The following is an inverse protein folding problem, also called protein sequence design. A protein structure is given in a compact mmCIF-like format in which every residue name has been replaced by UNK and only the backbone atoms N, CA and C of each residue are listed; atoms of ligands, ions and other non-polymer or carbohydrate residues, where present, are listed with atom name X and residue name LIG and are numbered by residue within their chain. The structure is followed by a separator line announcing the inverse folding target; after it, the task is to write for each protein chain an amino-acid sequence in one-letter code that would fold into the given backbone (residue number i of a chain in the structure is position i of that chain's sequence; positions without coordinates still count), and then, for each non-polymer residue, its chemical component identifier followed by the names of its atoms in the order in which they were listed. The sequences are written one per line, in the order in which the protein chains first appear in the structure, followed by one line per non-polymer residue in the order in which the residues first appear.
data_IF_490651641863
#
_entry.id   IF_490651641863
#
_cell.length_a   1.000
_cell.length_b   1.000
_cell.length_c   1.000
_cell.angle_alpha   90.00
_cell.angle_beta   90.00
_cell.angle_gamma   90.00
#
_symmetry.space_group_name_H-M   'P 1'
#
loop_
_entity.id
_entity.type
_entity.pdbx_description
1 polymer ?
#
# COMPACT_ATOMS: atom_id res chain seq x y z
N UNK A 1 53.06 26.25 35.42
CA UNK A 1 51.84 26.45 36.17
C UNK A 1 50.84 27.39 35.86
N UNK A 2 49.58 26.75 35.13
CA UNK A 2 48.98 27.61 34.99
C UNK A 2 47.53 26.45 34.35
N UNK A 3 46.82 26.29 35.40
CA UNK A 3 45.74 25.17 35.21
C UNK A 3 44.85 25.97 34.78
N UNK A 4 44.01 25.14 33.45
CA UNK A 4 42.53 25.74 32.36
C UNK A 4 41.86 25.39 33.46
N UNK A 5 41.01 25.77 33.92
CA UNK A 5 39.46 25.69 34.51
C UNK A 5 38.93 24.86 33.55
N UNK A 6 38.10 23.92 33.73
CA UNK A 6 37.31 22.90 33.02
C UNK A 6 35.82 23.15 33.76
N UNK A 7 35.13 24.09 33.39
CA UNK A 7 33.31 24.00 34.21
C UNK A 7 32.83 22.82 33.74
N UNK A 8 32.48 22.00 34.41
CA UNK A 8 31.60 21.20 34.38
C UNK A 8 29.92 21.42 34.75
N UNK A 9 29.09 21.61 33.53
CA UNK A 9 27.94 21.88 34.24
C UNK A 9 27.26 20.26 34.32
N UNK A 10 26.81 20.53 35.45
CA UNK A 10 25.82 19.19 36.42
C UNK A 10 24.52 19.78 36.08
N UNK A 11 23.47 19.42 35.51
CA UNK A 11 22.19 18.73 35.95
C UNK A 11 21.48 18.03 34.43
N UNK A 12 21.01 16.99 34.29
CA UNK A 12 19.60 16.67 35.60
C UNK A 12 20.45 14.73 35.40
N UNK A 13 20.37 14.51 36.66
CA UNK A 13 19.88 12.74 36.92
C UNK A 13 18.81 12.59 36.28
N UNK A 14 17.98 11.79 35.22
CA UNK A 14 17.35 11.06 35.29
C UNK A 14 16.57 10.41 36.33
N UNK A 15 15.69 10.84 37.23
CA UNK A 15 14.93 10.01 38.02
C UNK A 15 14.20 8.90 37.02
N UNK A 16 15.16 7.70 36.73
CA UNK A 16 14.41 6.42 36.86
C UNK A 16 13.32 6.19 38.29
N UNK A 17 12.08 6.65 38.34
CA UNK A 17 11.37 6.74 38.90
C UNK A 17 10.53 4.80 38.74
N UNK A 18 11.27 3.94 38.97
CA UNK A 18 10.32 2.60 39.36
C UNK A 18 9.10 2.51 39.81
N UNK A 19 7.93 2.72 39.15
CA UNK A 19 6.11 2.97 39.43
C UNK A 19 5.98 1.20 39.76
N UNK A 20 6.33 0.56 40.87
CA UNK A 20 5.17 -0.67 41.29
C UNK A 20 4.35 -0.60 40.50
N UNK A 21 3.64 -0.15 40.37
CA UNK A 21 2.25 -0.33 39.47
C UNK A 21 1.85 -0.87 38.40
N UNK A 22 0.85 -1.85 38.33
CA UNK A 22 0.66 -2.41 36.75
C UNK A 22 0.54 -1.19 36.06
N UNK A 23 1.68 -1.26 35.21
CA UNK A 23 1.09 -0.55 34.01
C UNK A 23 0.27 -1.21 33.28
N UNK A 24 -0.31 -0.08 32.87
CA UNK A 24 -1.78 -0.20 31.70
C UNK A 24 -1.39 0.71 30.41
N UNK A 25 -0.25 -0.43 29.94
CA UNK A 25 0.42 0.60 28.28
C UNK A 25 -0.96 0.97 26.87
N UNK A 26 -1.06 2.02 27.41
CA UNK A 26 -1.65 2.81 26.21
C UNK A 26 -1.15 3.09 24.82
N UNK A 27 -1.15 2.75 23.96
CA UNK A 27 -0.10 2.41 22.78
C UNK A 27 -1.50 3.47 21.61
N UNK A 28 -0.90 4.34 21.20
CA UNK A 28 -1.40 4.72 19.51
C UNK A 28 -1.12 4.26 18.67
N UNK A 29 -1.46 3.58 17.66
CA UNK A 29 -0.86 3.11 16.57
C UNK A 29 -1.50 4.04 14.95
N UNK A 30 -0.62 4.54 14.52
CA UNK A 30 -1.33 5.68 12.89
C UNK A 30 -0.97 4.86 11.94
N UNK A 31 -2.41 4.64 11.57
CA UNK A 31 -2.57 3.90 10.00
C UNK A 31 -3.54 2.03 10.44
N UNK A 32 -4.40 2.89 10.33
CA UNK A 32 -5.53 1.44 9.54
C UNK A 32 -5.01 0.44 8.27
N UNK A 33 -4.06 0.18 8.35
CA UNK A 33 -3.67 -1.09 7.39
C UNK A 33 -2.98 -2.18 8.04
N UNK A 34 -2.29 -2.68 7.11
CA UNK A 34 -2.00 -3.94 7.88
C UNK A 34 -0.71 -4.20 8.70
N UNK A 35 0.16 -3.13 8.56
CA UNK A 35 1.10 -2.41 9.60
C UNK A 35 0.17 -2.32 10.56
N UNK A 36 -0.43 -0.97 10.98
CA UNK A 36 -0.91 -1.19 12.08
C UNK A 36 -1.58 -1.93 13.14
N UNK A 37 -2.82 -3.07 11.83
CA UNK A 37 -3.35 -4.07 12.79
C UNK A 37 -2.93 -5.25 13.15
N UNK A 38 -1.55 -5.56 12.23
CA UNK A 38 -0.59 -6.64 12.78
C UNK A 38 0.19 -5.91 14.68
N UNK A 39 0.36 -4.47 14.22
CA UNK A 39 0.98 -4.17 15.81
C UNK A 39 -0.24 -4.36 16.96
N UNK A 40 -1.29 -3.68 16.48
CA UNK A 40 -2.09 -3.67 17.83
C UNK A 40 -2.05 -5.26 17.89
N UNK A 41 -2.75 -6.32 16.95
CA UNK A 41 -2.70 -7.69 17.31
C UNK A 41 -1.48 -8.12 18.40
N UNK A 42 -0.55 -7.82 17.91
CA UNK A 42 0.96 -8.15 18.28
C UNK A 42 0.57 -8.11 20.18
N UNK A 43 0.59 -6.07 20.45
CA UNK A 43 0.55 -5.72 21.72
C UNK A 43 -0.84 -5.84 22.56
N UNK A 44 -1.77 -6.38 22.07
CA UNK A 44 -2.69 -7.22 22.47
C UNK A 44 -2.22 -8.77 23.18
N UNK A 45 -2.22 -9.39 21.87
CA UNK A 45 -1.56 -10.92 22.46
C UNK A 45 -0.79 -10.79 23.46
N UNK A 46 0.32 -9.76 23.64
CA UNK A 46 1.79 -10.10 24.22
C UNK A 46 1.73 -9.00 25.37
N UNK A 47 0.43 -8.30 25.84
CA UNK A 47 0.59 -7.49 27.00
C UNK A 47 -0.99 -7.65 27.02
N UNK A 48 -1.24 -7.92 28.55
CA UNK A 48 -2.83 -9.02 28.46
C UNK A 48 -3.69 -7.12 29.50
N UNK A 49 -3.06 -6.42 29.84
CA UNK A 49 -3.24 -4.99 30.47
C UNK A 49 -3.16 -3.87 29.54
N UNK A 50 -2.65 -3.88 28.30
CA UNK A 50 -2.64 -3.03 27.61
C UNK A 50 -3.86 -2.79 26.46
N UNK A 51 -4.12 -1.64 25.91
CA UNK A 51 -4.83 -0.70 24.93
C UNK A 51 -4.28 -0.33 24.29
N UNK A 52 -5.25 -0.56 23.04
CA UNK A 52 -5.14 0.30 21.96
C UNK A 52 -5.51 1.04 21.08
N UNK A 53 -5.61 2.67 20.45
CA UNK A 53 -5.92 3.27 19.74
C UNK A 53 -5.17 2.80 18.22
N UNK A 54 -6.18 2.91 17.52
CA UNK A 54 -5.49 2.16 15.83
C UNK A 54 -6.36 4.29 15.19
N UNK A 55 -5.25 4.93 14.98
CA UNK A 55 -6.16 6.24 14.17
C UNK A 55 -6.07 5.95 12.81
N UNK A 56 -6.64 6.58 11.38
CA UNK A 56 -6.99 6.32 10.35
C UNK A 56 -7.20 7.45 9.70
N UNK A 57 -6.90 7.82 8.67
CA UNK A 57 -7.08 9.70 8.47
C UNK A 57 -8.54 8.77 7.22
N UNK A 58 -8.47 7.84 6.98
CA UNK A 58 -9.63 7.64 5.96
C UNK A 58 -11.35 7.04 6.98
N UNK A 59 -11.85 7.21 6.69
CA UNK A 59 -13.21 7.08 7.47
C UNK A 59 -13.88 5.32 7.47
N UNK A 60 -12.60 4.29 6.94
CA UNK A 60 -12.48 3.19 6.73
C UNK A 60 -11.15 2.24 7.19
N UNK A 61 -11.20 1.58 7.79
CA UNK A 61 -9.58 0.93 8.26
C UNK A 61 -9.10 -0.02 6.66
N UNK A 62 -8.24 -0.88 6.76
CA UNK A 62 -7.38 -1.91 5.88
C UNK A 62 -6.77 -1.26 5.57
N UNK A 63 -6.47 -0.16 4.71
CA UNK A 63 -5.38 0.99 3.99
C UNK A 63 -5.46 -0.02 2.78
N UNK A 64 -4.30 -0.27 2.07
CA UNK A 64 -4.09 -1.36 0.93
C UNK A 64 -4.71 -2.65 0.78
N UNK A 65 -5.12 -2.84 2.04
CA UNK A 65 -5.98 -4.55 1.66
C UNK A 65 -7.27 -3.72 1.38
N UNK A 66 -7.76 -3.06 1.00
CA UNK A 66 -9.04 -2.71 0.74
C UNK A 66 -8.60 -1.65 -0.60
N UNK A 67 -7.85 -1.25 -0.35
CA UNK A 67 -7.62 0.12 -1.48
C UNK A 67 -6.47 -0.25 -2.82
N UNK A 68 -5.74 -1.50 -2.25
CA UNK A 68 -4.94 -1.68 -3.50
C UNK A 68 -4.08 -2.90 -3.43
N UNK A 69 -5.11 -4.04 -3.37
CA UNK A 69 -5.01 -5.23 -3.47
C UNK A 69 -5.77 -5.67 -4.47
N UNK A 70 -5.56 -6.00 -5.97
CA UNK A 70 -6.70 -5.73 -6.91
C UNK A 70 -7.50 -6.91 -6.55
N UNK A 71 -9.19 -6.18 -7.26
CA UNK A 71 -10.81 -6.70 -6.77
C UNK A 71 -10.73 -8.72 -7.08
N UNK A 72 -9.60 -8.90 -8.17
CA UNK A 72 -10.02 -10.01 -8.72
C UNK A 72 -8.92 -10.97 -7.35
N UNK A 73 -8.28 -10.30 -6.40
CA UNK A 73 -7.79 -11.21 -5.42
C UNK A 73 -8.50 -11.04 -4.08
N UNK A 74 -9.84 -11.68 -3.66
CA UNK A 74 -10.59 -12.03 -3.04
C UNK A 74 -9.72 -12.51 -1.85
N UNK A 75 -8.97 -13.84 -2.14
CA UNK A 75 -8.58 -14.40 -1.21
C UNK A 75 -7.13 -13.68 -0.28
N UNK A 76 -6.63 -12.87 -0.98
CA UNK A 76 -5.71 -12.05 -0.37
C UNK A 76 -6.57 -11.17 0.77
N UNK A 77 -7.32 -10.63 0.18
CA UNK A 77 -8.61 -9.61 1.06
C UNK A 77 -8.72 -10.45 2.49
N UNK A 78 -8.69 -11.97 2.80
CA UNK A 78 -9.40 -12.68 3.65
C UNK A 78 -8.48 -12.20 5.06
N UNK A 79 -7.82 -11.37 5.08
CA UNK A 79 -6.91 -11.03 6.19
C UNK A 79 -7.16 -9.89 7.07
N UNK A 80 -8.78 -9.37 6.54
CA UNK A 80 -9.66 -8.12 6.61
C UNK A 80 -10.36 -9.05 8.38
N UNK A 81 -10.30 -10.33 7.70
CA UNK A 81 -11.28 -11.19 9.14
C UNK A 81 -10.33 -11.12 10.50
N UNK A 82 -9.26 -11.02 10.20
CA UNK A 82 -8.29 -11.02 11.32
C UNK A 82 -8.41 -10.09 12.13
N UNK A 83 -8.37 -9.15 11.14
CA UNK A 83 -8.02 -7.42 11.98
C UNK A 83 -9.59 -7.52 12.39
N UNK A 84 -10.59 -7.23 11.99
CA UNK A 84 -11.79 -6.93 12.09
C UNK A 84 -11.52 -7.69 13.21
N UNK A 85 -11.32 -8.74 14.01
CA UNK A 85 -11.33 -9.55 15.20
C UNK A 85 -10.68 -8.83 16.13
N UNK A 86 -9.35 -8.37 15.57
CA UNK A 86 -8.70 -7.53 16.49
C UNK A 86 -9.07 -5.91 16.39
N UNK A 87 -9.69 -5.35 15.61
CA UNK A 87 -11.03 -4.44 16.08
C UNK A 87 -11.73 -4.17 17.19
N UNK A 88 -12.40 -5.85 16.99
CA UNK A 88 -13.68 -5.90 17.89
C UNK A 88 -12.94 -6.39 19.36
N UNK A 89 -11.99 -6.16 19.87
CA UNK A 89 -11.61 -6.41 21.28
C UNK A 89 -11.40 -5.32 22.22
N UNK A 90 -12.07 -5.30 23.04
CA UNK A 90 -12.82 -4.45 23.99
C UNK A 90 -11.49 -3.61 24.61
N UNK A 91 -10.20 -3.88 23.97
CA UNK A 91 -9.03 -3.12 24.49
C UNK A 91 -8.20 -2.58 23.34
N UNK A 92 -8.98 -2.55 22.37
CA UNK A 92 -8.80 -1.69 20.53
C UNK A 92 -9.79 -0.98 20.48
N UNK A 93 -9.56 0.73 20.08
CA UNK A 93 -10.10 1.53 19.64
C UNK A 93 -9.99 1.59 18.56
N UNK A 94 -11.06 1.87 17.59
CA UNK A 94 -10.44 2.58 15.81
C UNK A 94 -11.29 4.04 15.88
N UNK A 95 -9.99 4.62 15.45
CA UNK A 95 -10.21 6.06 14.91
C UNK A 95 -9.94 6.74 13.62
N UNK A 96 -11.57 6.50 12.76
CA UNK A 96 -11.36 6.78 11.79
C UNK A 96 -11.25 8.10 11.41
N UNK A 97 -11.39 8.92 10.32
CA UNK A 97 -11.59 10.27 9.71
C UNK A 97 -10.69 11.03 10.97
N UNK A 98 -9.38 10.73 11.26
CA UNK A 98 -8.45 11.23 12.10
C UNK A 98 -6.97 11.74 11.59
N UNK A 99 -6.36 12.63 11.03
CA UNK A 99 -5.28 12.72 9.94
C UNK A 99 -4.41 13.57 10.60
N UNK A 100 -3.75 12.36 11.68
CA UNK A 100 -2.41 12.70 12.33
C UNK A 100 -1.87 13.71 11.28
N UNK A 101 -0.90 14.51 12.39
CA UNK A 101 -0.62 15.84 11.53
C UNK A 101 -0.88 16.72 11.00
N UNK A 102 -2.67 17.07 10.58
CA UNK A 102 -3.05 18.19 10.28
C UNK A 102 -3.89 18.42 11.80
N UNK A 103 -4.99 16.91 12.16
CA UNK A 103 -6.19 17.18 12.88
C UNK A 103 -5.40 17.34 14.62
N UNK A 104 -4.32 16.42 14.39
CA UNK A 104 -3.81 15.82 15.92
C UNK A 104 -2.18 16.08 15.26
N UNK A 105 -1.20 16.55 16.13
CA UNK A 105 -0.41 16.32 16.15
C UNK A 105 0.78 15.20 16.89
N UNK A 106 1.74 15.15 16.35
CA UNK A 106 2.45 13.56 17.17
C UNK A 106 2.89 13.90 18.43
N UNK A 107 3.43 15.59 19.12
CA UNK A 107 3.42 15.68 20.48
C UNK A 107 2.26 15.48 20.97
N UNK A 108 1.29 15.82 20.42
CA UNK A 108 -0.01 15.72 21.49
C UNK A 108 -0.28 13.86 21.78
N UNK A 109 -0.02 12.94 20.38
CA UNK A 109 -0.48 11.85 21.12
C UNK A 109 0.97 11.25 21.93
N UNK A 110 2.36 11.89 21.55
CA UNK A 110 3.54 11.24 22.77
C UNK A 110 3.15 12.13 24.02
N UNK A 111 2.57 12.92 24.31
CA UNK A 111 1.93 13.23 25.63
C UNK A 111 1.20 12.56 26.34
N UNK A 112 -0.03 11.83 25.42
CA UNK A 112 -1.22 11.02 25.71
C UNK A 112 -1.23 9.90 25.77
N UNK A 113 -0.16 9.56 25.08
CA UNK A 113 -0.08 7.61 25.08
C UNK A 113 1.37 7.27 26.00
N UNK A 114 1.52 5.61 26.32
CA UNK A 114 2.75 5.48 26.33
C UNK A 114 3.91 5.11 25.59
N UNK A 115 3.05 4.99 24.22
CA UNK A 115 3.95 5.04 22.88
C UNK A 115 3.19 5.04 22.00
N UNK A 116 3.87 5.27 20.69
CA UNK A 116 3.33 5.63 19.33
C UNK A 116 3.88 5.04 18.55
N UNK A 117 2.95 4.14 17.93
CA UNK A 117 4.00 3.79 16.52
C UNK A 117 2.89 4.34 15.46
N UNK A 118 4.03 4.76 14.22
CA UNK A 118 4.14 4.95 13.04
C UNK A 118 3.82 3.69 11.81
N UNK A 119 2.47 3.75 11.66
CA UNK A 119 2.34 2.63 10.53
C UNK A 119 1.74 3.33 9.16
N UNK A 120 1.29 3.91 9.03
CA UNK A 120 0.85 5.05 7.83
C UNK A 120 1.05 4.56 6.80
N UNK A 121 1.95 3.31 5.85
CA UNK A 121 2.78 3.51 5.32
C UNK A 121 3.12 3.70 4.39
N UNK A 122 3.38 3.83 2.65
CA UNK A 122 3.77 4.97 1.98
C UNK A 122 2.95 5.72 0.80
N UNK A 123 2.62 6.50 1.24
CA UNK A 123 0.98 6.98 0.00
C UNK A 123 1.49 8.31 -1.04
N UNK A 124 2.77 8.57 -0.86
CA UNK A 124 3.39 9.20 -2.14
C UNK A 124 4.19 8.98 -3.38
N UNK A 125 3.57 9.37 -4.40
CA UNK A 125 4.16 8.36 -5.75
C UNK A 125 5.76 8.52 -6.31
N UNK A 126 5.65 7.51 -7.28
CA UNK A 126 7.72 8.54 -7.40
C UNK A 126 7.23 8.85 -9.30
N UNK A 127 7.29 9.98 -8.83
CA UNK A 127 7.30 10.68 -10.46
C UNK A 127 8.63 10.63 -11.25
N UNK A 128 8.73 10.54 -12.54
CA UNK A 128 9.24 10.32 -13.86
C UNK A 128 10.54 11.39 -13.87
N UNK A 129 10.16 12.89 -13.23
CA UNK A 129 10.59 13.79 -13.85
C UNK A 129 11.52 14.03 -14.89
N UNK A 130 10.52 13.13 -16.30
CA UNK A 130 10.65 13.48 -17.78
C UNK A 130 9.48 14.54 -18.24
N UNK A 131 9.69 14.35 -19.67
CA UNK A 131 9.28 16.32 -20.18
C UNK A 131 7.80 15.17 -20.42
N UNK A 132 6.68 15.48 -20.84
CA UNK A 132 5.52 15.08 -20.71
C UNK A 132 4.69 14.04 -19.48
N UNK A 133 5.57 14.03 -18.57
CA UNK A 133 4.73 13.66 -17.37
C UNK A 133 3.38 13.65 -16.89
N UNK A 134 3.38 14.76 -16.93
CA UNK A 134 1.86 15.21 -16.23
C UNK A 134 0.95 15.94 -17.69
N UNK A 135 1.00 14.79 -18.74
CA UNK A 135 0.20 14.88 -19.59
C UNK A 135 -1.15 14.38 -18.79
N UNK A 136 -2.77 14.70 -19.21
CA UNK A 136 -3.38 14.32 -18.82
C UNK A 136 -3.94 12.63 -18.90
N UNK A 137 -3.72 12.08 -19.29
CA UNK A 137 -4.19 10.57 -19.76
C UNK A 137 -2.60 9.55 -18.88
N UNK A 138 -1.45 10.30 -18.06
CA UNK A 138 -0.32 9.80 -17.42
C UNK A 138 -1.03 9.26 -16.33
N UNK A 139 -1.00 8.46 -16.01
CA UNK A 139 -1.58 7.90 -14.51
C UNK A 139 0.00 7.39 -13.72
N UNK A 140 -0.18 7.75 -12.69
CA UNK A 140 0.82 6.82 -11.48
C UNK A 140 -0.20 5.59 -11.67
N UNK A 141 0.53 3.97 -11.44
CA UNK A 141 -0.62 3.08 -11.41
C UNK A 141 -1.09 2.66 -9.75
N UNK A 142 -0.68 3.04 -8.94
CA UNK A 142 -1.63 3.88 -7.58
C UNK A 142 -2.26 4.41 -7.94
N UNK A 143 -2.89 5.68 -8.39
CA UNK A 143 -3.97 6.89 -8.32
C UNK A 143 -4.73 5.67 -9.41
N UNK A 144 -4.89 4.90 -10.17
CA UNK A 144 -5.19 4.37 -11.19
C UNK A 144 -5.57 2.47 -10.41
N UNK A 145 -4.89 1.96 -9.51
CA UNK A 145 -5.42 1.26 -8.52
C UNK A 145 -6.37 1.67 -7.37
N UNK A 146 -5.95 2.93 -7.48
CA UNK A 146 -6.66 3.82 -6.02
C UNK A 146 -8.18 3.98 -6.79
N UNK A 147 -8.36 4.43 -8.17
CA UNK A 147 -9.50 4.80 -8.87
C UNK A 147 -10.44 3.32 -8.67
N UNK A 148 -10.26 2.15 -9.39
CA UNK A 148 -10.85 0.99 -9.75
C UNK A 148 -10.99 0.40 -8.43
N UNK A 149 -10.58 0.86 -6.90
CA UNK A 149 -10.55 0.30 -5.48
C UNK A 149 -11.27 1.13 -4.76
N UNK A 150 -11.77 2.45 -5.52
CA UNK A 150 -12.74 3.26 -4.81
C UNK A 150 -12.26 3.93 -3.37
N UNK A 151 -10.60 4.37 -3.88
CA UNK A 151 -10.05 5.36 -2.96
C UNK A 151 -10.38 6.75 -2.78
N UNK A 152 -11.20 7.42 -2.09
CA UNK A 152 -11.79 8.60 -2.50
C UNK A 152 -10.96 9.68 -2.83
N UNK A 153 -9.95 9.51 -2.23
CA UNK A 153 -8.67 10.85 -3.33
C UNK A 153 -8.87 10.40 -4.32
N UNK A 154 -8.91 9.19 -5.51
CA UNK A 154 -8.80 8.71 -7.22
C UNK A 154 -10.30 9.16 -7.66
N UNK A 155 -11.50 9.24 -6.85
CA UNK A 155 -12.59 9.39 -7.51
C UNK A 155 -12.84 10.03 -8.47
N UNK A 156 -12.31 11.10 -8.57
CA UNK A 156 -12.71 12.04 -10.03
C UNK A 156 -11.58 12.14 -10.57
N UNK A 157 -10.60 10.71 -10.56
CA UNK A 157 -9.70 10.62 -11.45
C UNK A 157 -10.19 10.41 -13.06
N UNK A 158 -9.66 11.11 -13.99
CA UNK A 158 -10.28 10.70 -15.56
C UNK A 158 -9.33 9.93 -16.19
N UNK A 159 -10.08 8.74 -16.23
CA UNK A 159 -9.56 7.81 -17.01
C UNK A 159 -9.58 7.48 -18.69
N UNK A 160 -8.78 8.25 -19.24
CA UNK A 160 -9.56 7.92 -20.80
C UNK A 160 -9.05 6.50 -21.77
N UNK A 161 -9.78 5.35 -21.64
CA UNK A 161 -9.52 4.40 -22.11
C UNK A 161 -10.01 4.13 -23.53
N UNK A 162 -10.60 4.94 -23.79
CA UNK A 162 -11.69 5.00 -25.38
C UNK A 162 -10.52 5.66 -26.48
N UNK A 163 -9.88 6.66 -26.27
CA UNK A 163 -8.65 7.14 -27.07
C UNK A 163 -7.58 6.31 -28.00
N UNK A 164 -7.54 5.16 -27.52
CA UNK A 164 -6.26 4.23 -28.31
C UNK A 164 -6.63 2.91 -27.67
N UNK A 165 -6.11 1.66 -28.87
CA UNK A 165 -5.87 0.56 -27.94
C UNK A 165 -4.87 -0.35 -27.32
N UNK A 166 -3.91 0.66 -27.03
CA UNK A 166 -2.67 0.19 -26.09
C UNK A 166 -2.25 1.40 -25.44
N UNK A 167 -1.92 0.77 -24.17
CA UNK A 167 -1.45 1.25 -22.51
C UNK A 167 -0.07 0.73 -22.82
N UNK A 168 0.55 1.90 -22.28
CA UNK A 168 1.82 1.16 -21.53
C UNK A 168 2.11 1.74 -20.03
N UNK A 169 2.26 0.64 -19.63
CA UNK A 169 2.46 0.54 -17.87
C UNK A 169 4.29 0.30 -17.59
N UNK A 170 4.70 1.57 -17.32
CA UNK A 170 6.38 1.39 -16.82
C UNK A 170 6.41 0.92 -15.58
N UNK A 171 7.48 -0.07 -15.23
CA UNK A 171 7.52 -1.09 -13.90
C UNK A 171 6.92 -2.42 -14.69
N UNK A 172 7.97 -3.55 -14.00
CA UNK A 172 7.63 -5.35 -13.77
C UNK A 172 7.65 -5.90 -12.68
N UNK A 173 7.02 -4.94 -11.55
CA UNK A 173 6.51 -5.35 -10.12
C UNK A 173 5.39 -5.49 -10.25
N UNK A 174 4.41 -6.37 -9.46
CA UNK A 174 3.00 -6.69 -9.20
C UNK A 174 2.34 -5.97 -9.80
N UNK A 175 2.14 -4.68 -9.05
CA UNK A 175 1.51 -3.77 -9.19
C UNK A 175 1.23 -3.38 -10.97
N UNK A 176 2.10 -3.61 -11.42
CA UNK A 176 2.22 -3.31 -12.67
C UNK A 176 1.38 -4.53 -13.97
N UNK A 177 1.99 -5.78 -13.28
CA UNK A 177 1.09 -7.02 -13.49
C UNK A 177 -0.81 -6.70 -13.05
N UNK A 178 -1.05 -6.30 -12.20
CA UNK A 178 -2.42 -5.96 -11.53
C UNK A 178 -3.05 -4.86 -12.27
N UNK A 179 -2.54 -3.78 -12.78
CA UNK A 179 -2.63 -2.57 -13.88
C UNK A 179 -3.42 -2.97 -15.10
N UNK A 180 -2.20 -3.97 -15.80
CA UNK A 180 -2.18 -5.04 -16.84
C UNK A 180 -3.52 -5.78 -16.91
N UNK A 181 -3.54 -6.25 -16.12
CA UNK A 181 -4.94 -7.50 -15.77
C UNK A 181 -6.06 -6.84 -15.46
N UNK A 182 -6.25 -5.77 -15.03
CA UNK A 182 -7.61 -4.56 -14.89
C UNK A 182 -7.69 -4.57 -16.31
N UNK A 183 -6.65 -3.83 -17.11
CA UNK A 183 -7.42 -3.42 -18.31
C UNK A 183 -7.58 -4.78 -19.49
N UNK A 184 -6.88 -5.67 -19.28
CA UNK A 184 -7.54 -6.44 -19.97
C UNK A 184 -8.33 -8.29 -19.68
N UNK A 185 -9.01 -7.85 -18.94
CA UNK A 185 -9.81 -8.54 -17.71
C UNK A 185 -10.94 -8.24 -18.64
N UNK A 186 -11.36 -9.52 -19.31
CA UNK A 186 -13.14 -9.42 -20.02
C UNK A 186 -13.79 -8.72 -18.61
N UNK A 187 -14.49 -8.26 -19.33
CA UNK A 187 -15.63 -7.17 -17.89
C UNK A 187 -16.92 -8.76 -17.35
N UNK A 188 -17.04 -9.59 -18.01
CA UNK A 188 -18.32 -10.25 -17.32
C UNK A 188 -17.14 -10.77 -16.30
N UNK A 189 -16.42 -10.90 -16.15
CA UNK A 189 -15.49 -11.61 -14.94
C UNK A 189 -15.34 -10.42 -13.55
N UNK A 190 -14.97 -9.17 -14.48
CA UNK A 190 -14.70 -8.31 -13.51
C UNK A 190 -16.07 -8.02 -12.63
N UNK A 191 -17.32 -8.03 -13.40
CA UNK A 191 -18.86 -7.73 -12.46
C UNK A 191 -19.04 -8.87 -11.66
N UNK A 192 -17.68 -9.26 -11.06
CA UNK A 192 -18.16 -10.21 -10.03
C UNK A 192 -17.43 -10.40 -8.54
N UNK A 193 -16.80 -8.90 -8.99
CA UNK A 193 -15.53 -8.33 -8.59
C UNK A 193 -16.10 -7.34 -7.31
N UNK A 194 -15.39 -7.32 -6.29
CA UNK A 194 -15.43 -5.68 -5.52
C UNK A 194 -14.96 -4.10 -6.54
N UNK A 195 -14.79 -4.55 -7.48
CA UNK A 195 -14.19 -3.29 -8.24
C UNK A 195 -15.12 -2.35 -8.25
N UNK A 196 -14.79 -0.74 -8.65
CA UNK A 196 -15.79 0.19 -8.70
C UNK A 196 -16.74 0.29 -9.49
N UNK A 197 -18.17 0.15 -9.48
CA UNK A 197 -18.97 0.11 -10.63
C UNK A 197 -18.91 1.72 -11.80
N UNK A 198 -18.05 2.40 -11.27
CA UNK A 198 -17.40 3.58 -12.52
C UNK A 198 -16.51 3.20 -13.10
N UNK A 199 -15.74 2.64 -12.34
CA UNK A 199 -14.17 2.04 -12.92
C UNK A 199 -14.86 0.88 -14.45
N UNK A 200 -15.65 -0.27 -13.72
CA UNK A 200 -16.20 -0.90 -14.57
C UNK A 200 -17.31 -0.77 -15.47
N UNK A 201 -17.88 0.70 -15.28
CA UNK A 201 -17.79 1.49 -16.72
C UNK A 201 -17.23 1.90 -17.38
N UNK A 202 -16.27 2.28 -17.24
CA UNK A 202 -15.04 2.74 -18.13
C UNK A 202 -14.66 1.82 -19.37
N UNK A 203 -14.11 0.73 -17.96
CA UNK A 203 -13.51 -0.47 -18.66
C UNK A 203 -14.20 -1.27 -19.94
N UNK A 204 -15.73 -1.16 -19.43
CA UNK A 204 -16.87 -1.59 -20.65
C UNK A 204 -16.71 -1.05 -22.20
N UNK A 205 -16.24 0.62 -21.85
CA UNK A 205 -16.08 0.97 -22.81
C UNK A 205 -15.13 1.02 -23.66
N UNK A 206 -13.91 0.41 -22.36
CA UNK A 206 -12.00 0.69 -23.13
C UNK A 206 -12.25 0.03 -24.41
N UNK A 207 -11.61 0.68 -24.99
CA UNK A 207 -10.47 0.23 -26.64
C UNK A 207 -9.35 -0.47 -26.46
N UNK A 208 -8.47 -0.80 -25.05
CA UNK A 208 -7.68 -1.17 -24.77
C UNK A 208 -7.48 -2.70 -25.39
N UNK A 209 -6.55 -3.08 -26.48
CA UNK A 209 -6.21 -4.56 -26.88
C UNK A 209 -4.24 -5.08 -26.24
N UNK A 210 -3.86 -3.57 -26.26
CA UNK A 210 -2.91 -4.17 -26.03
C UNK A 210 -1.64 -2.94 -24.65
N UNK A 211 -1.21 -4.01 -23.69
CA UNK A 211 -0.80 -3.61 -22.55
C UNK A 211 0.93 -3.59 -22.86
N UNK A 212 1.32 -2.90 -22.88
CA UNK A 212 3.32 -3.04 -23.38
C UNK A 212 3.49 -3.14 -21.35
N UNK A 213 4.41 -3.76 -21.19
CA UNK A 213 5.18 -3.44 -20.04
C UNK A 213 6.55 -3.65 -20.06
N UNK A 214 6.93 -2.32 -19.22
CA UNK A 214 8.21 -1.48 -19.52
C UNK A 214 9.67 -1.60 -18.65
N UNK A 215 10.44 -2.52 -18.94
CA UNK A 215 11.10 -2.31 -17.66
C UNK A 215 12.41 -1.88 -17.97
N UNK A 216 13.37 -0.91 -16.91
CA UNK A 216 14.34 -0.10 -17.13
C UNK A 216 15.62 -1.34 -17.24
N UNK A 217 15.23 -2.84 -16.97
CA UNK A 217 16.38 -3.77 -16.41
C UNK A 217 15.73 -4.80 -17.04
N UNK A 218 16.88 -5.97 -17.69
CA UNK A 218 16.02 -7.24 -17.73
C UNK A 218 15.62 -7.97 -17.27
N UNK A 219 15.21 -9.23 -17.49
CA UNK A 219 14.15 -10.41 -16.93
C UNK A 219 14.45 -10.79 -15.85
N UNK A 220 15.85 -10.67 -15.80
CA UNK A 220 16.46 -11.36 -14.31
C UNK A 220 16.17 -10.42 -13.05
N UNK A 221 16.01 -8.95 -13.94
CA UNK A 221 15.49 -8.22 -12.62
C UNK A 221 14.04 -7.69 -12.02
N UNK A 222 13.28 -8.58 -13.04
CA UNK A 222 12.07 -8.28 -12.56
C UNK A 222 11.68 -8.30 -11.00
N UNK A 223 10.53 -7.76 -10.46
CA UNK A 223 10.08 -7.57 -9.16
C UNK A 223 8.89 -8.32 -9.45
N UNK A 224 8.05 -8.59 -10.38
CA UNK A 224 7.12 -9.79 -9.61
C UNK A 224 7.08 -10.94 -9.44
N UNK A 225 6.63 -11.78 -8.53
CA UNK A 225 6.72 -13.12 -8.19
C UNK A 225 5.93 -13.86 -9.33
N UNK A 226 6.27 -14.91 -9.07
CA UNK A 226 5.36 -16.42 -10.17
C UNK A 226 4.34 -16.63 -10.17
N UNK A 227 3.13 -16.51 -9.07
CA UNK A 227 2.01 -16.21 -9.06
C UNK A 227 1.11 -15.39 -10.10
N UNK A 228 1.73 -13.91 -9.88
CA UNK A 228 1.12 -12.88 -10.48
C UNK A 228 1.25 -13.19 -12.49
N UNK A 229 2.44 -13.52 -12.46
CA UNK A 229 3.13 -13.74 -13.53
C UNK A 229 2.37 -15.11 -14.75
N UNK A 230 1.80 -16.54 -13.62
CA UNK A 230 1.53 -17.14 -14.18
C UNK A 230 -0.06 -16.73 -14.37
N UNK A 231 -0.92 -15.85 -13.26
CA UNK A 231 -2.24 -15.60 -13.55
C UNK A 231 -2.29 -14.69 -15.04
N UNK A 232 -1.22 -13.65 -15.55
CA UNK A 232 -1.47 -12.83 -16.18
C UNK A 232 -1.34 -13.86 -17.29
N UNK A 233 -0.16 -15.31 -17.67
CA UNK A 233 -0.37 -16.12 -18.30
C UNK A 233 -1.51 -16.55 -19.06
N UNK A 234 -2.02 -17.13 -17.99
CA UNK A 234 -3.63 -18.07 -17.97
C UNK A 234 -5.19 -16.90 -18.39
N UNK A 235 -4.58 -15.82 -18.46
CA UNK A 235 -5.83 -14.73 -18.27
C UNK A 235 -6.43 -14.95 -19.55
N UNK A 236 -7.96 -15.45 -19.66
CA UNK A 236 -8.35 -15.57 -20.77
C UNK A 236 -8.59 -14.64 -21.80
N UNK A 237 -8.39 -15.16 -23.36
CA UNK A 237 -8.57 -14.41 -24.26
C UNK A 237 -7.49 -13.51 -24.69
N UNK A 238 -5.98 -13.42 -23.78
CA UNK A 238 -5.13 -12.60 -23.68
C UNK A 238 -3.99 -13.58 -23.86
N UNK A 239 -3.03 -13.01 -24.86
CA UNK A 239 -1.88 -13.89 -25.17
C UNK A 239 -0.89 -12.83 -24.81
N UNK A 240 0.16 -13.50 -24.05
CA UNK A 240 1.26 -12.78 -23.29
C UNK A 240 2.18 -13.39 -24.71
N UNK A 241 3.00 -12.30 -25.22
CA UNK A 241 3.95 -11.66 -25.94
C UNK A 241 5.43 -11.32 -24.97
N UNK A 242 6.10 -12.41 -25.44
CA UNK A 242 7.44 -11.96 -24.55
C UNK A 242 8.31 -12.38 -26.25
N UNK A 243 9.32 -11.07 -26.20
CA UNK A 243 10.59 -10.79 -27.21
C UNK A 243 11.91 -12.46 -26.50
N UNK A 244 12.17 -12.62 -28.19
CA UNK A 244 13.09 -13.55 -27.82
C UNK A 244 14.23 -12.96 -27.33
N UNK A 245 14.43 -12.00 -28.21
CA UNK A 245 16.30 -11.34 -27.99
C UNK A 245 15.95 -10.93 -26.60
N UNK A 246 15.18 -10.79 -25.68
CA UNK A 246 15.14 -10.51 -24.29
C UNK A 246 15.49 -11.20 -23.39
N UNK A 247 16.03 -13.16 -23.84
CA UNK A 247 16.48 -14.22 -23.06
C UNK A 247 17.68 -14.10 -23.89
N UNK A 248 18.11 -13.50 -24.78
CA UNK A 248 19.39 -14.45 -25.63
C UNK A 248 20.72 -14.67 -24.72
N UNK A 249 20.86 -12.90 -23.89
CA UNK A 249 21.57 -13.42 -23.07
C UNK A 249 21.80 -14.31 -21.74
N UNK A 250 20.17 -14.42 -21.07
CA UNK A 250 20.43 -15.16 -19.94
C UNK A 250 20.44 -16.91 -20.72
N UNK A 251 20.38 -17.69 -22.16
CA UNK A 251 20.59 -18.69 -22.61
C UNK A 251 21.85 -18.97 -22.30
N UNK A 252 22.46 -17.96 -22.64
CA UNK A 252 24.40 -18.02 -22.70
C UNK A 252 24.55 -18.19 -21.36
N UNK A 253 24.16 -16.95 -20.34
CA UNK A 253 24.57 -17.65 -18.78
C UNK A 253 24.19 -18.56 -18.20
N UNK A 254 23.37 -19.59 -18.59
CA UNK A 254 22.61 -20.85 -18.35
C UNK A 254 23.75 -22.18 -18.87
N UNK A 255 24.01 -21.96 -20.21
CA UNK A 255 24.44 -22.97 -20.89
C UNK A 255 26.00 -23.10 -21.01
N UNK A 256 26.64 -22.03 -20.18
CA UNK A 256 28.16 -21.82 -19.65
C UNK A 256 28.48 -21.87 -18.36
#
# INVERSE_FOLDING_TARGET
MLARHTKWCMCLAQKRCYSAGSSHPHVAVVGGGPGGFYTAQHILKGHPTATVDVFEKLPVPFGLVRFGVAPDHPEVKNVINTFTQTAMNKRCSFLGNVNVGQDISIEQLRQSYTAVVLAYGADADKRFGIPGEDLGNVLSARSFVGWYNGLPQCNDLKVDLTGTDTAVVFGQGNVALDTARILLTPIDILKKTDITEHALEELARSRVKHVYMVGRRGPLQVAFTIAELREMVKLPGIRPVFEKTDFETLIQHING
#
